data_IF_444223628203
#
_entry.id   IF_444223628203
#
_cell.length_a   1.000
_cell.length_b   1.000
_cell.length_c   1.000
_cell.angle_alpha   90.00
_cell.angle_beta   90.00
_cell.angle_gamma   90.00
#
_symmetry.space_group_name_H-M   'P 1'
#
loop_
_entity.id
_entity.type
_entity.pdbx_description
1 polymer ?
#
# COMPACT_ATOMS: atom_id res chain seq x y z
N UNK A 1 -31.98 23.01 1.68
CA UNK A 1 -32.28 22.55 2.68
C UNK A 1 -32.23 21.00 2.88
N UNK A 2 -31.01 20.47 3.10
CA UNK A 2 -30.55 19.26 3.23
C UNK A 2 -30.44 18.48 4.55
N UNK A 3 -31.34 17.99 5.05
CA UNK A 3 -31.90 17.50 6.62
C UNK A 3 -30.20 16.88 7.29
N UNK A 4 -30.02 17.77 8.47
CA UNK A 4 -29.16 17.31 9.43
C UNK A 4 -29.44 16.48 10.09
N UNK A 5 -30.33 14.78 9.44
CA UNK A 5 -30.92 13.60 9.61
C UNK A 5 -29.91 12.76 9.49
N UNK A 6 -29.12 12.87 8.31
CA UNK A 6 -28.22 11.69 7.55
C UNK A 6 -26.81 11.97 7.86
N UNK A 7 -26.34 12.94 8.63
CA UNK A 7 -24.50 12.93 9.33
C UNK A 7 -24.90 11.90 10.71
N UNK A 8 -26.05 12.54 11.36
CA UNK A 8 -26.04 11.32 12.64
C UNK A 8 -25.67 9.62 12.17
N UNK A 9 -26.46 9.47 11.49
CA UNK A 9 -26.54 8.02 10.90
C UNK A 9 -25.48 7.52 10.61
N UNK A 10 -24.25 8.11 9.95
CA UNK A 10 -23.06 7.70 9.87
C UNK A 10 -22.37 6.96 10.59
N UNK A 11 -22.51 8.62 11.19
CA UNK A 11 -21.64 8.58 12.75
C UNK A 11 -21.64 6.98 13.55
N UNK A 12 -23.09 7.55 13.85
CA UNK A 12 -23.59 5.85 14.60
C UNK A 12 -23.22 4.35 14.07
N UNK A 13 -23.26 4.22 13.13
CA UNK A 13 -23.11 3.09 11.92
C UNK A 13 -21.58 2.50 12.57
N UNK A 14 -20.56 3.65 12.25
CA UNK A 14 -19.13 4.01 12.45
C UNK A 14 -19.13 2.91 13.89
N UNK A 15 -19.45 3.48 14.88
CA UNK A 15 -19.21 3.50 16.63
C UNK A 15 -19.06 2.09 16.96
N UNK A 16 -20.62 1.30 15.86
CA UNK A 16 -21.02 -0.09 16.29
C UNK A 16 -20.23 -1.05 15.78
N UNK A 17 -19.83 -1.13 14.02
CA UNK A 17 -18.42 -1.60 13.59
C UNK A 17 -17.52 -1.56 14.65
N UNK A 18 -17.09 -0.63 15.34
CA UNK A 18 -15.98 -0.82 16.70
C UNK A 18 -16.44 -1.53 17.63
N UNK A 19 -17.28 -1.88 17.85
CA UNK A 19 -17.54 -2.54 19.51
C UNK A 19 -17.63 -3.67 19.47
N UNK A 20 -17.92 -4.47 18.56
CA UNK A 20 -17.98 -5.95 18.23
C UNK A 20 -16.65 -6.79 18.60
N UNK A 21 -15.39 -6.62 18.30
CA UNK A 21 -14.21 -7.30 18.40
C UNK A 21 -13.17 -6.07 18.96
N UNK A 22 -13.13 -6.54 20.26
CA UNK A 22 -11.91 -6.36 20.97
C UNK A 22 -10.67 -6.66 20.41
N UNK A 23 -9.54 -6.46 20.03
CA UNK A 23 -8.40 -7.11 19.69
C UNK A 23 -7.98 -7.39 21.13
N UNK A 24 -7.47 -8.39 20.77
CA UNK A 24 -6.87 -9.70 21.92
C UNK A 24 -5.53 -8.84 22.65
N UNK A 25 -5.51 -8.13 23.98
CA UNK A 25 -4.11 -7.12 24.25
C UNK A 25 -3.23 -8.01 24.58
N UNK A 26 -2.05 -8.04 23.81
CA UNK A 26 -0.87 -8.75 24.25
C UNK A 26 -0.25 -7.84 25.24
N UNK A 27 0.48 -8.52 26.30
CA UNK A 27 1.22 -7.79 27.30
C UNK A 27 2.15 -7.34 27.12
N UNK A 28 2.61 -6.24 26.28
CA UNK A 28 4.43 -6.15 26.05
C UNK A 28 4.84 -5.44 27.08
N UNK A 29 6.29 -6.42 27.44
CA UNK A 29 7.18 -6.02 28.66
C UNK A 29 7.37 -4.77 28.39
N UNK A 30 7.48 -4.23 29.65
CA UNK A 30 7.85 -2.77 30.15
C UNK A 30 9.81 -2.79 29.42
N UNK A 31 10.37 -2.95 29.44
CA UNK A 31 11.34 -2.91 28.78
C UNK A 31 11.60 -2.50 27.45
N UNK A 32 10.69 -2.89 26.48
CA UNK A 32 10.40 -2.63 24.83
C UNK A 32 9.82 -0.98 24.84
N UNK A 33 9.51 -0.56 25.58
CA UNK A 33 8.28 0.22 25.84
C UNK A 33 9.34 1.90 25.96
N UNK A 34 10.36 1.71 26.17
CA UNK A 34 11.51 2.69 26.52
C UNK A 34 12.15 3.66 25.10
N UNK A 35 11.50 3.78 24.62
CA UNK A 35 11.76 4.20 22.89
C UNK A 35 10.64 5.24 22.86
N UNK A 36 10.20 6.58 23.36
CA UNK A 36 10.20 7.24 22.78
C UNK A 36 8.13 7.28 23.23
N UNK A 37 8.45 8.56 24.39
CA UNK A 37 6.61 8.49 24.84
C UNK A 37 5.76 8.88 24.34
N UNK A 38 4.25 8.95 23.72
CA UNK A 38 3.38 9.42 23.06
C UNK A 38 3.83 10.85 22.97
N UNK A 39 3.93 11.42 24.48
CA UNK A 39 4.52 13.14 24.14
C UNK A 39 5.99 13.00 23.23
N UNK A 40 6.66 12.46 23.58
CA UNK A 40 7.84 13.11 22.79
C UNK A 40 7.74 12.66 21.32
N UNK A 41 7.18 12.22 20.59
CA UNK A 41 5.89 11.66 19.34
C UNK A 41 5.67 12.73 18.98
N UNK A 42 4.59 13.19 19.85
CA UNK A 42 3.38 14.55 19.27
C UNK A 42 4.77 15.74 19.53
N UNK A 43 5.01 16.37 20.77
CA UNK A 43 6.29 17.24 20.62
C UNK A 43 7.43 17.29 19.18
N UNK A 44 7.99 16.13 18.87
CA UNK A 44 8.71 16.09 17.61
C UNK A 44 7.93 16.44 16.39
N UNK A 45 6.53 15.51 16.34
CA UNK A 45 5.46 15.45 15.32
C UNK A 45 5.32 17.26 15.53
N UNK A 46 4.67 17.79 16.33
CA UNK A 46 4.21 19.16 16.19
C UNK A 46 5.38 20.10 15.96
N UNK A 47 6.35 20.33 16.63
CA UNK A 47 7.78 20.51 16.34
C UNK A 47 8.22 20.72 14.91
N UNK A 48 8.51 19.93 14.73
CA UNK A 48 8.91 19.78 12.85
C UNK A 48 7.92 19.88 12.04
N UNK A 49 6.48 20.10 12.10
CA UNK A 49 5.74 20.07 11.67
C UNK A 49 5.45 22.07 11.21
N UNK A 50 5.77 22.65 12.45
CA UNK A 50 5.70 24.12 13.03
C UNK A 50 6.82 24.61 12.17
N UNK A 51 8.07 23.71 12.43
CA UNK A 51 9.64 24.53 11.81
C UNK A 51 9.55 24.63 10.20
N UNK A 52 8.84 23.13 9.40
CA UNK A 52 8.40 22.70 8.56
C UNK A 52 7.37 23.85 7.14
N UNK A 53 6.81 23.77 8.25
CA UNK A 53 5.64 25.15 8.01
C UNK A 53 6.55 26.95 7.48
N UNK A 54 6.89 26.85 8.44
CA UNK A 54 7.88 28.25 8.43
C UNK A 54 8.76 28.17 7.59
N UNK A 55 9.26 27.35 7.27
CA UNK A 55 10.74 27.25 6.67
C UNK A 55 10.40 27.32 5.46
N UNK A 56 9.02 26.23 5.05
CA UNK A 56 8.94 25.82 3.59
C UNK A 56 8.30 27.70 3.00
N UNK A 57 7.31 28.50 3.85
CA UNK A 57 6.85 29.55 3.04
C UNK A 57 7.74 30.58 3.24
N UNK A 58 9.17 30.80 3.89
CA UNK A 58 10.32 31.49 3.46
C UNK A 58 11.53 30.73 2.61
N UNK A 59 11.10 29.48 1.81
CA UNK A 59 12.16 29.18 0.73
C UNK A 59 12.01 29.82 -0.42
N UNK A 60 12.94 30.35 -0.91
CA UNK A 60 12.57 30.52 -2.49
C UNK A 60 11.87 29.61 -3.15
N UNK A 61 11.05 30.17 -4.51
CA UNK A 61 10.25 29.41 -5.24
C UNK A 61 10.91 27.73 -5.95
N UNK A 62 11.98 27.80 -6.28
CA UNK A 62 13.16 26.97 -6.66
C UNK A 62 13.49 26.19 -5.60
N UNK A 63 13.80 26.44 -4.48
CA UNK A 63 13.76 25.34 -3.32
C UNK A 63 12.83 24.73 -2.91
N UNK A 64 11.52 25.42 -3.02
CA UNK A 64 10.38 25.07 -3.13
C UNK A 64 10.14 23.71 -4.26
N UNK A 65 10.64 23.76 -5.49
CA UNK A 65 9.85 22.90 -6.18
C UNK A 65 10.68 21.57 -6.22
N UNK A 66 12.18 21.97 -5.72
CA UNK A 66 13.18 21.16 -5.26
C UNK A 66 13.02 19.84 -4.18
N UNK A 67 11.96 20.36 -3.14
CA UNK A 67 11.15 19.97 -2.41
C UNK A 67 9.83 19.19 -2.05
N UNK A 68 9.95 19.19 -3.72
CA UNK A 68 8.33 18.96 -3.90
C UNK A 68 7.08 19.50 -3.41
N UNK A 69 7.28 20.60 -2.98
CA UNK A 69 6.60 21.72 -2.30
C UNK A 69 5.73 22.24 -3.42
N UNK A 70 4.11 21.89 -3.82
CA UNK A 70 3.49 22.04 -4.80
C UNK A 70 2.30 22.72 -3.72
N UNK A 71 2.20 24.20 -4.00
CA UNK A 71 0.83 25.36 -3.97
C UNK A 71 0.13 25.17 -5.12
N UNK A 72 -1.08 24.54 -4.87
CA UNK A 72 -2.02 24.67 -5.90
C UNK A 72 -3.34 25.53 -5.81
N UNK A 73 -3.06 26.71 -6.89
CA UNK A 73 -4.16 27.92 -6.48
C UNK A 73 -5.54 27.93 -6.48
N UNK A 74 -6.03 27.77 -5.15
CA UNK A 74 -7.75 27.90 -5.39
C UNK A 74 -7.75 26.82 -3.92
N UNK A 75 -7.29 26.51 -3.02
CA UNK A 75 -7.17 25.52 -1.85
C UNK A 75 -7.21 26.28 -1.14
N UNK A 76 -7.62 25.81 0.19
CA UNK A 76 -7.78 26.53 1.52
C UNK A 76 -6.13 26.66 2.05
N UNK A 77 -6.21 27.43 3.04
CA UNK A 77 -4.71 27.63 3.94
C UNK A 77 -4.51 26.24 4.67
N UNK A 78 -5.20 25.46 4.97
CA UNK A 78 -5.26 24.36 5.53
C UNK A 78 -5.13 23.27 4.53
N UNK A 79 -5.65 22.92 3.65
CA UNK A 79 -5.24 22.03 2.53
C UNK A 79 -3.49 22.25 2.12
N UNK A 80 -3.48 23.60 2.02
CA UNK A 80 -2.12 23.73 1.28
C UNK A 80 -1.35 23.06 2.61
N UNK A 81 -1.44 23.89 3.94
CA UNK A 81 -0.93 23.17 4.86
C UNK A 81 -0.51 21.60 5.09
N UNK A 82 -1.86 21.15 5.06
CA UNK A 82 -1.83 19.62 5.17
C UNK A 82 -0.94 18.66 3.86
N UNK A 83 -1.30 19.29 2.50
CA UNK A 83 -0.06 18.70 1.82
C UNK A 83 1.69 18.58 1.56
N UNK A 84 1.99 19.83 1.94
CA UNK A 84 2.79 20.47 2.73
C UNK A 84 3.11 19.33 3.41
N UNK A 85 2.92 19.21 4.59
CA UNK A 85 3.19 18.09 5.73
C UNK A 85 3.37 17.02 5.17
N UNK A 86 2.78 16.37 4.19
CA UNK A 86 2.08 15.05 3.70
C UNK A 86 3.51 14.97 2.50
N UNK A 87 3.66 15.69 1.70
CA UNK A 87 4.88 15.70 0.63
C UNK A 87 6.37 15.92 1.79
N UNK A 88 6.56 16.43 2.45
CA UNK A 88 7.48 16.16 3.34
C UNK A 88 7.79 14.94 4.16
N UNK A 89 7.16 14.58 4.62
CA UNK A 89 6.67 12.61 5.24
C UNK A 89 7.06 12.52 3.91
N UNK A 90 6.66 12.27 2.85
CA UNK A 90 7.50 11.31 1.64
C UNK A 90 8.13 11.75 1.78
N UNK A 91 8.69 12.73 1.72
CA UNK A 91 10.60 12.59 1.38
C UNK A 91 11.59 11.98 2.25
N UNK A 92 10.92 12.39 3.69
CA UNK A 92 11.46 11.89 4.45
C UNK A 92 11.53 10.25 4.74
N UNK A 93 10.33 9.73 4.98
CA UNK A 93 9.83 8.28 4.55
C UNK A 93 11.34 7.77 3.35
N UNK A 94 10.76 8.23 2.28
CA UNK A 94 12.22 8.21 1.09
C UNK A 94 13.29 8.05 1.55
N UNK A 95 13.89 8.50 2.32
CA UNK A 95 15.63 9.04 2.66
C UNK A 95 15.98 8.17 3.52
N UNK A 96 14.82 7.84 4.65
CA UNK A 96 14.63 6.56 5.57
C UNK A 96 14.41 5.74 5.24
N UNK A 97 13.84 5.26 3.78
CA UNK A 97 14.10 3.65 3.19
C UNK A 97 15.09 3.14 3.21
N UNK A 98 15.38 2.12 3.59
CA UNK A 98 16.30 1.60 3.09
C UNK A 98 16.15 -0.16 2.63
N UNK A 99 16.11 -0.01 1.20
CA UNK A 99 15.95 -1.43 0.46
C UNK A 99 16.65 -2.93 0.95
N UNK A 100 17.73 -2.71 1.90
CA UNK A 100 18.21 -4.08 2.33
C UNK A 100 17.47 -4.45 3.90
N UNK A 101 17.22 -3.24 4.33
CA UNK A 101 16.19 -3.17 5.44
C UNK A 101 15.14 -4.30 5.78
N UNK A 102 15.69 -5.78 6.02
CA UNK A 102 14.39 -6.77 6.84
C UNK A 102 13.59 -6.35 7.77
N UNK A 103 12.11 -6.44 7.19
CA UNK A 103 11.29 -6.45 8.35
C UNK A 103 11.20 -7.74 9.70
N UNK A 104 10.42 -7.57 10.48
CA UNK A 104 10.26 -9.10 11.43
C UNK A 104 9.71 -9.82 10.59
N UNK A 105 9.82 -11.42 10.84
CA UNK A 105 9.55 -12.64 10.38
C UNK A 105 8.78 -12.78 11.71
N UNK A 106 8.08 -13.96 11.83
CA UNK A 106 7.09 -14.13 12.66
C UNK A 106 7.03 -15.51 12.65
N UNK A 107 6.52 -16.56 13.69
CA UNK A 107 6.62 -18.17 13.70
C UNK A 107 4.81 -18.28 13.02
N UNK A 108 4.83 -19.94 12.41
CA UNK A 108 3.42 -20.18 12.52
C UNK A 108 2.49 -20.13 13.50
N UNK A 109 2.67 -20.56 14.90
CA UNK A 109 2.05 -20.28 16.13
C UNK A 109 1.60 -18.47 16.22
N UNK A 110 2.21 -17.35 15.22
CA UNK A 110 1.78 -16.17 15.18
C UNK A 110 0.90 -16.02 14.76
N UNK A 111 0.71 -16.55 13.73
CA UNK A 111 -0.70 -16.69 12.95
C UNK A 111 -1.65 -15.86 13.19
N UNK A 112 -1.96 -14.05 12.72
CA UNK A 112 -3.70 -14.24 12.99
C UNK A 112 -4.74 -14.54 11.71
N UNK A 113 -5.96 -14.26 12.00
CA UNK A 113 -7.02 -13.57 11.21
C UNK A 113 -6.64 -12.70 10.38
N UNK A 114 -6.86 -12.52 9.49
CA UNK A 114 -6.96 -11.26 8.03
C UNK A 114 -8.53 -10.73 7.75
N UNK A 115 -8.87 -9.25 8.28
CA UNK A 115 -9.70 -9.22 8.31
C UNK A 115 -9.93 -9.11 6.35
N UNK A 116 -11.11 -9.64 6.01
CA UNK A 116 -11.43 -9.24 4.06
C UNK A 116 -11.66 -7.59 4.17
N UNK A 117 -10.88 -6.85 3.71
CA UNK A 117 -11.03 -5.38 3.11
C UNK A 117 -10.99 -5.18 1.97
N UNK A 118 -12.66 -4.93 1.01
CA UNK A 118 -12.78 -4.72 -0.20
C UNK A 118 -14.07 -4.00 -0.25
N UNK A 119 -13.93 -2.89 1.05
CA UNK A 119 -14.64 -1.68 0.72
C UNK A 119 -16.22 -2.28 0.99
N UNK A 120 -16.03 -3.50 1.49
CA UNK A 120 -17.24 -4.22 1.84
C UNK A 120 -18.16 -5.34 0.77
N UNK A 121 -17.53 -5.21 -1.01
CA UNK A 121 -17.47 -5.83 -1.81
C UNK A 121 -16.52 -6.84 -1.86
N UNK A 122 -16.87 -7.91 -2.71
CA UNK A 122 -16.07 -9.05 -2.50
C UNK A 122 -16.47 -9.30 -4.06
N UNK A 123 -15.22 -9.71 -4.91
CA UNK A 123 -15.45 -9.45 -6.61
C UNK A 123 -16.02 -11.07 -6.63
N UNK A 124 -16.87 -11.35 -7.34
CA UNK A 124 -17.42 -12.56 -7.90
C UNK A 124 -16.27 -13.17 -8.45
N UNK A 125 -15.82 -14.89 -7.98
CA UNK A 125 -14.94 -15.64 -8.62
C UNK A 125 -14.74 -15.87 -10.41
N UNK A 126 -15.80 -16.01 -10.60
CA UNK A 126 -15.98 -15.86 -11.92
C UNK A 126 -14.63 -15.58 -12.88
N UNK A 127 -14.03 -14.78 -12.24
CA UNK A 127 -12.59 -14.46 -13.15
C UNK A 127 -11.19 -14.85 -13.22
N UNK A 128 -11.37 -16.01 -12.46
CA UNK A 128 -9.95 -16.79 -11.92
C UNK A 128 -9.79 -17.39 -12.90
N UNK A 129 -10.73 -18.49 -13.32
CA UNK A 129 -10.48 -19.64 -14.34
C UNK A 129 -9.70 -19.08 -15.80
N UNK A 130 -10.42 -17.60 -16.50
CA UNK A 130 -9.69 -17.04 -17.43
C UNK A 130 -8.50 -15.72 -16.78
N UNK A 131 -8.53 -15.68 -15.48
CA UNK A 131 -7.25 -14.88 -15.23
C UNK A 131 -5.55 -14.84 -16.05
N UNK A 132 -4.94 -13.77 -16.11
CA UNK A 132 -4.02 -13.68 -16.29
C UNK A 132 -3.56 -12.65 -15.83
N UNK A 133 -2.00 -12.31 -15.99
CA UNK A 133 -1.18 -10.94 -15.85
C UNK A 133 -0.64 -10.44 -17.12
N UNK A 134 -1.17 -9.21 -17.41
CA UNK A 134 0.02 -8.33 -18.30
C UNK A 134 0.42 -7.80 -17.91
N UNK A 135 1.69 -7.70 -18.61
CA UNK A 135 2.96 -7.04 -18.48
C UNK A 135 3.33 -6.18 -19.54
N UNK A 136 3.50 -4.66 -19.06
CA UNK A 136 3.39 -3.56 -20.13
C UNK A 136 4.54 -2.10 -19.53
N UNK A 137 5.50 -1.79 -20.55
CA UNK A 137 6.13 -0.43 -20.46
C UNK A 137 7.28 -1.33 -20.22
N UNK A 138 7.83 -2.93 -20.81
CA UNK A 138 9.22 -3.71 -20.90
C UNK A 138 10.16 -3.05 -21.49
N UNK A 139 11.56 -3.59 -21.44
CA UNK A 139 12.69 -2.73 -21.75
C UNK A 139 12.41 -3.48 -23.56
N UNK A 140 12.04 -4.72 -23.86
CA UNK A 140 11.72 -5.32 -24.79
C UNK A 140 10.56 -4.17 -26.07
N UNK A 141 10.00 -3.24 -25.41
CA UNK A 141 8.66 -2.71 -26.04
C UNK A 141 7.74 -3.64 -26.21
N UNK A 142 7.64 -5.15 -25.83
CA UNK A 142 6.49 -5.82 -26.13
C UNK A 142 5.64 -5.50 -24.72
N UNK A 143 4.30 -6.30 -25.19
CA UNK A 143 3.47 -6.40 -23.97
C UNK A 143 3.33 -8.24 -23.80
N UNK A 144 3.95 -9.04 -22.59
CA UNK A 144 3.43 -10.16 -22.05
C UNK A 144 2.43 -10.52 -21.53
N UNK A 145 2.09 -11.77 -21.58
CA UNK A 145 0.54 -12.17 -21.10
C UNK A 145 1.15 -13.52 -19.99
N UNK A 146 0.93 -13.72 -18.96
CA UNK A 146 1.26 -14.95 -18.19
C UNK A 146 -0.12 -15.25 -17.63
N UNK A 147 -0.38 -16.64 -17.82
CA UNK A 147 -1.33 -17.51 -16.56
C UNK A 147 -0.75 -17.98 -15.27
N UNK A 148 -1.79 -18.49 -14.62
CA UNK A 148 -1.15 -18.81 -13.34
C UNK A 148 -0.09 -20.11 -13.56
N UNK A 149 -0.43 -20.64 -13.99
CA UNK A 149 0.73 -21.78 -14.45
C UNK A 149 2.22 -21.04 -15.13
N UNK A 150 2.00 -20.36 -15.91
CA UNK A 150 3.30 -19.67 -16.47
C UNK A 150 3.85 -19.41 -15.09
N UNK A 151 3.12 -18.26 -14.18
CA UNK A 151 3.74 -18.35 -12.89
C UNK A 151 4.79 -19.20 -11.86
N UNK A 152 3.70 -20.16 -11.79
CA UNK A 152 3.67 -21.50 -11.00
C UNK A 152 5.39 -22.27 -11.84
N UNK A 153 5.43 -22.33 -13.27
CA UNK A 153 6.11 -22.87 -13.39
C UNK A 153 7.50 -22.36 -14.13
N UNK A 154 7.83 -21.26 -13.84
CA UNK A 154 9.02 -20.19 -14.04
C UNK A 154 9.70 -19.85 -13.30
N UNK A 155 9.15 -19.45 -12.12
CA UNK A 155 9.34 -19.14 -11.15
C UNK A 155 9.56 -19.69 -9.86
N UNK A 156 10.83 -19.62 -9.28
CA UNK A 156 10.64 -20.22 -7.71
C UNK A 156 9.43 -19.87 -6.44
N UNK A 157 9.16 -20.78 -5.78
CA UNK A 157 8.21 -20.51 -4.50
C UNK A 157 8.72 -19.79 -3.04
N UNK A 158 8.48 -18.50 -3.18
CA UNK A 158 9.19 -18.34 -1.92
C UNK A 158 8.24 -17.93 -0.71
N UNK A 159 8.74 -18.03 0.36
CA UNK A 159 7.47 -17.98 1.74
C UNK A 159 8.49 -17.20 2.76
N UNK A 160 7.09 -16.40 3.50
CA UNK A 160 7.51 -15.68 4.48
C UNK A 160 6.16 -15.33 5.29
N UNK A 161 6.43 -15.04 6.93
CA UNK A 161 5.52 -15.03 8.23
C UNK A 161 5.50 -13.47 8.05
N UNK A 162 4.66 -13.03 7.72
CA UNK A 162 4.91 -11.17 8.34
C UNK A 162 3.83 -10.79 8.69
N UNK A 163 3.75 -9.49 9.14
CA UNK A 163 2.67 -8.93 9.41
C UNK A 163 1.88 -7.81 8.67
N UNK A 164 1.08 -7.44 8.35
CA UNK A 164 0.63 -6.58 7.33
C UNK A 164 -0.38 -5.71 8.00
N UNK A 165 -0.10 -4.16 7.88
CA UNK A 165 -0.54 -3.18 8.74
C UNK A 165 -1.34 -2.02 7.94
N UNK A 166 -2.90 -2.41 8.66
CA UNK A 166 -3.93 -1.29 7.69
C UNK A 166 -3.71 -0.41 7.89
N UNK A 167 -4.43 0.59 7.24
CA UNK A 167 -4.33 2.61 7.78
C UNK A 167 -5.78 2.46 8.79
N UNK A 168 -6.42 1.58 8.58
CA UNK A 168 -8.13 1.54 9.78
C UNK A 168 -7.04 1.26 11.45
N UNK A 169 -6.08 1.06 11.41
CA UNK A 169 -5.43 1.01 12.97
C UNK A 169 -5.45 -0.43 13.20
N UNK A 170 -5.67 -1.60 12.38
CA UNK A 170 -5.74 -3.16 12.61
C UNK A 170 -4.32 -4.20 12.19
N UNK A 171 -3.48 -4.63 12.13
CA UNK A 171 -2.68 -5.43 11.66
C UNK A 171 -2.77 -7.51 11.93
N UNK A 172 -2.60 -7.84 10.88
CA UNK A 172 -2.56 -9.40 10.84
C UNK A 172 -1.24 -9.65 10.60
N UNK A 173 -1.19 -11.32 11.06
CA UNK A 173 0.24 -11.83 10.84
C UNK A 173 -0.33 -12.90 9.89
N UNK A 174 0.65 -13.54 8.82
CA UNK A 174 0.08 -14.45 8.07
C UNK A 174 1.24 -14.76 7.39
N UNK A 175 1.38 -15.92 6.91
CA UNK A 175 1.71 -17.02 5.90
C UNK A 175 1.73 -16.73 4.71
N UNK A 176 1.97 -16.07 4.14
CA UNK A 176 2.80 -15.86 2.52
C UNK A 176 3.60 -16.95 1.72
N UNK A 177 3.02 -17.07 0.41
CA UNK A 177 3.73 -17.66 -0.36
C UNK A 177 3.38 -17.69 -1.64
N UNK A 178 4.23 -17.38 -3.01
CA UNK A 178 4.91 -16.21 -4.18
C UNK A 178 6.10 -16.58 -4.74
N UNK A 179 5.87 -15.87 -5.74
CA UNK A 179 7.04 -15.43 -6.66
C UNK A 179 7.41 -13.77 -5.64
N UNK A 180 9.08 -14.05 -6.01
CA UNK A 180 9.50 -12.61 -6.06
C UNK A 180 9.29 -11.42 -6.74
N UNK A 181 8.57 -10.61 -6.49
CA UNK A 181 8.39 -9.26 -7.77
C UNK A 181 9.66 -9.06 -8.25
N UNK A 182 11.56 -9.13 -7.35
CA UNK A 182 12.63 -9.19 -8.38
C UNK A 182 12.77 -9.75 -9.44
N UNK A 183 12.37 -11.34 -9.28
CA UNK A 183 12.51 -12.15 -9.67
C UNK A 183 11.31 -12.50 -11.12
N UNK A 184 10.66 -11.39 -11.10
CA UNK A 184 9.65 -11.38 -12.41
C UNK A 184 10.25 -10.10 -13.47
N UNK A 185 11.01 -9.11 -12.23
CA UNK A 185 11.79 -7.75 -12.81
C UNK A 185 12.71 -8.48 -13.45
N UNK A 186 13.84 -9.46 -12.95
CA UNK A 186 14.69 -10.25 -13.97
C UNK A 186 14.57 -10.87 -15.14
N UNK A 187 13.04 -11.44 -15.03
CA UNK A 187 12.85 -12.15 -15.84
C UNK A 187 12.46 -11.58 -17.30
N UNK A 188 11.47 -10.10 -17.29
CA UNK A 188 10.82 -8.93 -17.80
C UNK A 188 11.31 -7.51 -17.37
N UNK A 189 12.40 -7.80 -18.01
CA UNK A 189 12.72 -6.54 -17.50
C UNK A 189 12.00 -4.97 -17.91
N UNK A 190 12.30 -4.25 -16.50
CA UNK A 190 11.64 -2.95 -17.56
C UNK A 190 12.95 -2.38 -18.03
N UNK A 191 12.84 -1.06 -19.24
CA UNK A 191 13.53 -0.05 -19.72
C UNK A 191 14.54 0.55 -18.30
N UNK A 192 15.72 0.86 -18.55
CA UNK A 192 16.41 1.63 -17.45
C UNK A 192 16.26 2.92 -16.69
N UNK A 193 15.14 3.54 -17.62
CA UNK A 193 14.30 4.77 -17.31
C UNK A 193 13.20 4.59 -16.54
N UNK A 194 12.48 3.14 -16.13
CA UNK A 194 12.08 3.21 -15.06
C UNK A 194 12.22 2.84 -13.60
N UNK A 195 11.14 3.68 -13.16
CA UNK A 195 11.44 4.46 -11.55
C UNK A 195 10.53 3.48 -10.86
N UNK A 196 8.76 3.16 -11.23
CA UNK A 196 8.07 2.37 -11.35
C UNK A 196 7.49 1.47 -11.42
N UNK A 197 6.47 0.72 -10.72
CA UNK A 197 5.37 -0.34 -11.02
C UNK A 197 3.92 0.38 -10.70
N UNK A 198 3.23 0.28 -11.91
CA UNK A 198 2.29 0.80 -11.25
C UNK A 198 0.90 -0.94 -11.33
N UNK A 199 0.11 -1.35 -10.51
CA UNK A 199 -0.29 -2.32 -10.29
C UNK A 199 -2.14 -2.05 -10.72
N UNK A 200 -2.55 -2.64 -11.46
CA UNK A 200 -4.17 -2.70 -11.60
C UNK A 200 -4.91 -3.78 -11.52
N UNK A 201 -5.59 -3.76 -10.84
CA UNK A 201 -6.82 -5.16 -9.90
C UNK A 201 -8.45 -5.12 -11.07
N UNK A 202 -8.41 -6.27 -11.04
CA UNK A 202 -9.80 -6.82 -11.00
C UNK A 202 -11.02 -6.48 -10.32
N UNK A 203 -10.70 -5.21 -8.96
CA UNK A 203 -11.71 -5.05 -8.09
C UNK A 203 -12.12 -3.82 -8.78
N UNK A 204 -13.47 -3.75 -8.60
CA UNK A 204 -14.06 -2.69 -8.72
C UNK A 204 -15.02 -2.31 -7.09
N UNK A 205 -14.53 -0.95 -6.67
CA UNK A 205 -14.57 -0.13 -5.28
C UNK A 205 -16.14 0.40 -5.05
N UNK A 206 -16.47 0.49 -6.33
CA UNK A 206 -17.69 0.71 -6.88
C UNK A 206 -19.21 -0.56 -6.31
N UNK A 207 -19.51 -0.27 -5.45
CA UNK A 207 -20.47 -1.57 -5.10
C UNK A 207 -21.77 -1.08 -5.73
N UNK A 208 -22.06 -0.31 -6.33
CA UNK A 208 -23.39 0.31 -7.33
C UNK A 208 -22.92 0.28 -8.16
N UNK A 209 -22.12 -0.03 -9.38
CA UNK A 209 -22.07 -0.85 -10.38
C UNK A 209 -20.79 0.11 -11.35
N UNK A 210 -21.09 1.30 -10.89
CA UNK A 210 -19.98 2.01 -11.85
C UNK A 210 -18.97 2.12 -11.62
N UNK A 211 -17.39 2.21 -12.77
CA UNK A 211 -16.30 1.60 -13.24
C UNK A 211 -15.69 2.65 -12.18
N UNK A 212 -15.11 1.95 -10.44
CA UNK A 212 -14.20 2.28 -10.15
C UNK A 212 -13.10 1.46 -9.60
N UNK A 213 -11.88 1.01 -10.74
CA UNK A 213 -11.04 0.42 -10.82
C UNK A 213 -9.88 0.41 -9.96
N UNK A 214 -9.42 -0.71 -8.93
CA UNK A 214 -8.95 0.04 -7.97
C UNK A 214 -7.09 -0.61 -8.11
N UNK A 215 -6.05 0.31 -8.26
CA UNK A 215 -4.64 0.38 -8.56
C UNK A 215 -4.08 0.95 -7.56
N UNK A 216 -2.87 0.27 -7.67
CA UNK A 216 -1.42 1.26 -6.62
C UNK A 216 -0.38 1.71 -7.56
N UNK A 217 0.47 2.38 -7.32
CA UNK A 217 1.88 2.50 -7.61
C UNK A 217 3.00 2.12 -6.75
N UNK A 218 3.71 1.43 -6.70
CA UNK A 218 5.39 1.39 -6.11
C UNK A 218 6.30 1.50 -6.83
N UNK A 219 7.36 2.43 -6.11
CA UNK A 219 8.55 2.52 -6.49
C UNK A 219 9.46 1.11 -6.52
N UNK A 220 10.38 0.71 -7.98
CA UNK A 220 11.44 -0.02 -8.17
C UNK A 220 11.94 -0.56 -7.50
N UNK A 221 12.65 0.11 -5.80
CA UNK A 221 13.56 -0.10 -5.38
C UNK A 221 12.49 -0.82 -3.96
N UNK A 222 10.97 -0.27 -3.92
CA UNK A 222 10.12 -1.62 -3.28
C UNK A 222 9.64 -2.89 -3.68
N UNK A 223 9.77 -2.72 -4.97
CA UNK A 223 9.14 -4.04 -6.26
C UNK A 223 10.17 -5.06 -6.11
N UNK A 224 11.10 -4.29 -5.74
CA UNK A 224 13.23 -5.12 -5.87
C UNK A 224 13.14 -5.63 -4.19
N UNK A 225 12.34 -5.35 -3.15
CA UNK A 225 12.73 -5.73 -2.42
C UNK A 225 12.73 -6.85 -1.87
N UNK A 226 13.34 -7.70 -1.15
CA UNK A 226 13.86 -9.28 -0.60
C UNK A 226 12.48 -10.06 -0.06
N UNK A 227 11.75 -8.98 0.37
CA UNK A 227 10.42 -9.20 0.79
C UNK A 227 9.04 -9.30 0.61
N UNK A 228 9.28 -8.22 -0.81
CA UNK A 228 8.18 -7.74 -1.63
C UNK A 228 7.71 -9.17 -2.86
N UNK A 229 6.51 -10.04 -2.47
CA UNK A 229 5.84 -10.93 -2.46
C UNK A 229 5.01 -10.55 -3.93
N UNK A 230 4.52 -11.04 -5.21
CA UNK A 230 3.38 -11.37 -5.57
C UNK A 230 2.93 -12.79 -5.27
N UNK A 231 2.17 -12.71 -4.24
CA UNK A 231 1.54 -14.02 -3.39
C UNK A 231 0.63 -14.70 -4.31
N UNK A 232 0.78 -15.98 -4.69
CA UNK A 232 -0.53 -16.62 -4.67
C UNK A 232 -1.47 -17.44 -3.62
N UNK A 233 -0.54 -17.94 -2.54
CA UNK A 233 -0.84 -18.79 -1.27
C UNK A 233 -1.05 -17.39 -0.43
N UNK A 234 -1.85 -18.16 0.86
CA UNK A 234 -1.85 -17.49 2.19
C UNK A 234 -1.55 -18.77 2.75
N UNK A 235 -1.51 -18.82 4.72
CA UNK A 235 -1.87 -19.81 5.10
C UNK A 235 -1.63 -21.47 4.31
N UNK A 236 -0.72 -21.63 3.48
CA UNK A 236 -0.59 -22.84 3.08
C UNK A 236 -1.12 -23.64 2.21
N UNK A 237 -2.43 -22.38 1.87
CA UNK A 237 -3.58 -22.72 0.79
C UNK A 237 -3.36 -21.62 -0.44
N UNK A 238 -4.17 -22.00 -1.73
CA UNK A 238 -4.21 -20.95 -2.12
C UNK A 238 -5.16 -20.11 -1.81
N UNK A 239 -4.73 -18.71 -2.41
CA UNK A 239 -5.76 -17.35 -1.96
C UNK A 239 -7.17 -17.72 -2.24
N UNK A 240 -8.05 -17.24 -1.08
CA UNK A 240 -9.23 -16.66 -1.59
C UNK A 240 -9.58 -15.31 -2.14
N UNK A 241 -10.98 -15.33 -2.98
CA UNK A 241 -11.06 -14.13 -3.47
C UNK A 241 -10.93 -13.25 -2.40
N UNK A 242 -11.58 -13.65 -0.99
CA UNK A 242 -11.41 -12.13 -0.36
C UNK A 242 -10.10 -11.95 0.25
N UNK A 243 -8.91 -13.04 0.11
CA UNK A 243 -7.61 -12.61 -0.26
C UNK A 243 -6.36 -12.18 -1.12
N UNK A 244 -7.32 -11.93 -2.61
CA UNK A 244 -6.95 -11.23 -3.62
C UNK A 244 -6.56 -12.46 -4.78
N UNK A 245 -7.50 -13.95 -5.02
CA UNK A 245 -6.98 -14.60 -5.29
C UNK A 245 -6.93 -13.97 -7.02
N UNK A 246 -5.93 -14.94 -8.26
CA UNK A 246 -5.16 -15.52 -7.84
C UNK A 246 -3.75 -14.95 -7.56
N UNK A 247 -3.39 -13.64 -7.81
CA UNK A 247 -2.62 -12.83 -7.26
C UNK A 247 -2.80 -11.85 -6.42
N UNK A 248 -1.59 -11.39 -5.81
CA UNK A 248 -1.70 -10.33 -4.92
C UNK A 248 -0.28 -9.62 -4.19
N UNK A 249 -0.43 -8.34 -4.39
CA UNK A 249 1.07 -7.61 -3.98
C UNK A 249 1.23 -8.39 -2.33
N UNK A 250 2.09 -8.14 -1.94
CA UNK A 250 2.60 -8.47 -0.49
C UNK A 250 4.22 -7.40 0.04
N UNK A 251 3.73 -6.43 0.46
CA UNK A 251 4.94 -5.45 0.79
C UNK A 251 4.55 -5.33 2.01
N UNK A 252 5.77 -5.88 3.32
CA UNK A 252 5.38 -5.85 3.98
C UNK A 252 5.62 -4.46 4.92
N UNK A 253 7.04 -3.69 4.04
CA UNK A 253 6.85 -2.17 4.44
C UNK A 253 6.35 -1.05 4.19
N UNK A 254 4.89 -1.64 3.47
CA UNK A 254 3.88 -0.93 2.61
C UNK A 254 2.05 -1.10 4.01
N UNK A 255 1.80 -0.18 4.15
CA UNK A 255 0.67 -0.35 4.86
C UNK A 255 -0.60 -0.96 3.63
N UNK A 256 -1.19 -1.53 4.12
CA UNK A 256 -2.77 -2.11 3.56
C UNK A 256 -2.81 -1.50 2.16
N UNK A 257 -3.12 -0.33 2.39
CA UNK A 257 -3.22 0.17 0.57
C UNK A 257 -2.38 0.14 -0.44
N UNK A 258 -0.93 -0.59 0.00
CA UNK A 258 -0.28 -0.59 -1.36
C UNK A 258 -0.37 -2.15 -1.36
N UNK A 259 -0.93 -2.85 -0.73
CA UNK A 259 -0.95 -4.34 -1.01
C UNK A 259 -2.13 -5.05 -1.47
N UNK A 260 -2.51 -4.44 -2.92
CA UNK A 260 -3.36 -4.55 -4.44
C UNK A 260 -3.67 -6.01 -4.00
N UNK A 261 -5.08 -6.56 -4.26
CA UNK A 261 -5.63 -7.86 -4.86
C UNK A 261 -6.03 -7.96 -6.03
N UNK A 262 -5.88 -9.43 -6.22
CA UNK A 262 -6.79 -9.99 -7.52
C UNK A 262 -5.68 -9.06 -9.04
N UNK A 263 -4.98 -8.69 -9.10
CA UNK A 263 -3.69 -8.15 -10.25
C UNK A 263 -3.87 -8.79 -11.20
N UNK A 264 -3.96 -7.71 -11.84
CA UNK A 264 -4.48 -8.03 -13.32
C UNK A 264 -3.48 -7.47 -14.62
N UNK A 265 -2.69 -6.60 -14.44
CA UNK A 265 -1.84 -5.96 -15.02
C UNK A 265 -0.79 -5.09 -14.21
N UNK A 266 0.40 -5.00 -14.55
CA UNK A 266 1.87 -4.31 -13.94
C UNK A 266 2.05 -3.25 -15.08
N UNK A 267 2.20 -2.23 -15.07
CA UNK A 267 2.57 -1.33 -16.14
C UNK A 267 4.15 -0.66 -15.36
N UNK A 268 5.33 -0.34 -16.42
CA UNK A 268 6.58 -0.24 -15.64
C UNK A 268 6.38 1.62 -16.13
N UNK A 269 7.39 2.47 -15.51
CA UNK A 269 7.41 3.81 -16.15
C UNK A 269 8.36 4.68 -15.33
N UNK A 270 8.90 5.55 -15.99
CA UNK A 270 10.22 6.29 -15.79
C UNK A 270 9.35 7.29 -14.62
N UNK A 271 8.22 8.06 -14.77
CA UNK A 271 7.37 8.97 -14.15
C UNK A 271 6.49 7.89 -13.18
N UNK A 272 5.81 8.51 -12.11
CA UNK A 272 5.39 8.44 -10.88
C UNK A 272 3.92 8.35 -11.70
N UNK A 273 3.10 7.20 -11.78
CA UNK A 273 1.92 6.86 -12.25
C UNK A 273 0.87 7.56 -10.71
N UNK A 274 -0.29 7.50 -11.43
CA UNK A 274 -1.17 7.42 -10.65
C UNK A 274 -1.55 6.49 -9.45
N UNK A 275 -2.18 6.86 -8.69
CA UNK A 275 -2.35 5.89 -7.33
C UNK A 275 -3.43 6.39 -6.77
N UNK A 276 -4.67 5.00 -6.32
CA UNK A 276 -5.68 5.41 -6.11
C UNK A 276 -6.17 6.26 -5.06
N UNK A 277 -5.39 5.45 -3.96
CA UNK A 277 -5.29 6.93 -2.72
C UNK A 277 -4.73 8.06 -2.55
N UNK A 278 -3.54 7.73 -3.58
CA UNK A 278 -2.83 8.90 -3.59
C UNK A 278 -3.40 9.98 -4.42
N UNK A 279 -4.27 10.06 -5.37
CA UNK A 279 -5.02 10.58 -5.39
C UNK A 279 -6.54 11.22 -4.86
N UNK A 280 -6.51 10.48 -4.17
CA UNK A 280 -7.74 10.51 -3.03
C UNK A 280 -7.09 11.52 -1.47
N UNK A 281 -5.52 12.10 -1.67
CA UNK A 281 -5.04 12.65 -0.68
C UNK A 281 -4.31 11.99 0.10
N UNK A 282 -4.13 10.66 0.16
CA UNK A 282 -3.09 10.26 0.95
C UNK A 282 -2.10 9.73 0.55
N UNK A 283 -0.64 9.70 1.29
CA UNK A 283 0.51 9.62 1.42
C UNK A 283 0.86 8.32 0.22
N UNK A 284 1.68 9.03 -0.89
CA UNK A 284 1.76 7.85 -1.95
C UNK A 284 2.92 7.10 -1.72
N UNK A 285 3.79 6.97 -0.72
CA UNK A 285 5.03 6.42 -0.47
C UNK A 285 4.26 5.18 0.66
N UNK A 286 3.57 5.54 2.01
CA UNK A 286 2.71 4.78 2.45
C UNK A 286 3.47 3.55 3.20
N UNK A 287 4.79 4.15 3.59
CA UNK A 287 5.83 3.42 4.55
C UNK A 287 5.62 3.03 5.98
N UNK A 288 6.21 2.24 5.89
CA UNK A 288 6.16 1.52 8.05
C UNK A 288 7.43 1.14 8.60
#
# INVERSE_FOLDING_TARGET
MISEGSKLVLVHRFHDVFAEQQPKSFAVSKPELRGCSRRDFIILGLGSAAVAATFGFLLPTDAQRRLGLRFTRGSSLKENFLNQVLAFDDEVAKYLYSPGRLLPTYSKSQITDLRNNYNGVTPDPGYIPGWTLTLKGLASGKTETLNLQDLQHRFALHEQITRLVCVEGWSGIAWWAGIRFDDLLQAYPPPATANWARLDSSVNLDGMGNPDPYYVSIDLPTARHPQTLLATRQNGQPLTVQHGAPLRLLAPMKIGLKNIKAITQITYSAEEPKDYWGDRGYSRYEGI
#
